data_IF_195848590152
#
_entry.id   IF_195848590152
#
_cell.length_a   1.000
_cell.length_b   1.000
_cell.length_c   1.000
_cell.angle_alpha   90.00
_cell.angle_beta   90.00
_cell.angle_gamma   90.00
#
_symmetry.space_group_name_H-M   'P 1'
#
loop_
_entity.id
_entity.type
_entity.pdbx_description
1 polymer ?
#
# COMPACT_ATOMS: atom_id res chain seq x y z
N UNK A 1 27.85 63.29 38.17
CA UNK A 1 29.28 63.24 37.62
C UNK A 1 29.46 61.73 38.61
N UNK A 2 30.02 60.72 38.58
CA UNK A 2 31.21 60.38 37.99
C UNK A 2 30.66 58.70 37.71
N UNK A 3 31.25 58.49 36.67
CA UNK A 3 31.41 57.58 35.44
C UNK A 3 31.68 55.71 36.61
N UNK A 4 31.73 54.43 35.99
CA UNK A 4 32.34 53.74 34.88
C UNK A 4 31.85 51.92 34.80
N UNK A 5 31.98 51.69 33.51
CA UNK A 5 31.81 50.23 33.04
C UNK A 5 31.32 48.79 33.60
N UNK A 6 31.13 47.82 32.65
CA UNK A 6 31.40 46.65 32.46
C UNK A 6 30.69 46.06 31.83
N UNK A 7 31.61 45.78 30.34
CA UNK A 7 31.40 44.76 29.26
C UNK A 7 30.11 43.66 29.47
N UNK A 8 29.32 43.80 28.33
CA UNK A 8 29.02 42.60 27.26
C UNK A 8 29.96 42.65 25.99
N UNK A 9 30.34 41.49 26.03
CA UNK A 9 30.65 41.08 24.65
C UNK A 9 29.69 40.46 23.50
N UNK A 10 28.90 41.10 22.82
CA UNK A 10 28.65 40.07 21.39
C UNK A 10 29.45 40.70 20.49
N UNK A 11 30.05 39.53 20.65
CA UNK A 11 30.47 38.74 19.18
C UNK A 11 29.80 38.50 17.84
N UNK A 12 29.49 38.88 16.99
CA UNK A 12 28.90 38.83 15.51
C UNK A 12 29.70 37.15 14.95
N UNK A 13 29.12 36.07 14.57
CA UNK A 13 29.35 35.20 13.63
C UNK A 13 28.31 35.51 12.33
N UNK A 14 28.78 36.15 11.75
CA UNK A 14 28.59 36.14 10.09
C UNK A 14 27.25 35.29 9.39
N UNK A 15 26.38 34.82 9.51
CA UNK A 15 25.72 33.93 8.34
C UNK A 15 25.75 34.20 7.11
N UNK A 16 26.75 33.61 6.30
CA UNK A 16 27.19 33.70 5.78
C UNK A 16 26.37 32.93 4.46
N UNK A 17 25.47 33.83 4.30
CA UNK A 17 24.05 33.87 2.85
C UNK A 17 24.77 33.42 1.36
N UNK A 18 25.31 32.27 1.37
CA UNK A 18 25.73 32.13 -0.38
C UNK A 18 24.28 31.49 -0.98
N UNK A 19 24.29 32.93 -1.85
CA UNK A 19 23.39 32.89 -2.94
C UNK A 19 23.09 30.76 -3.95
N UNK A 20 22.48 30.38 -4.05
CA UNK A 20 22.22 29.27 -5.26
C UNK A 20 22.45 30.00 -6.88
N UNK A 21 23.26 29.55 -7.83
CA UNK A 21 23.87 29.45 -8.71
C UNK A 21 22.39 28.28 -9.03
N UNK A 22 21.58 29.67 -9.93
CA UNK A 22 20.72 28.26 -10.82
C UNK A 22 21.31 27.61 -12.17
N UNK A 23 21.48 26.57 -12.25
CA UNK A 23 21.71 25.72 -13.00
C UNK A 23 21.37 24.10 -12.99
N UNK A 24 20.36 24.94 -14.23
CA UNK A 24 18.89 23.37 -14.14
C UNK A 24 19.72 22.11 -14.68
N UNK A 25 19.28 21.16 -13.65
CA UNK A 25 19.22 19.45 -13.83
C UNK A 25 18.37 19.04 -13.26
N UNK A 26 17.26 19.11 -14.04
CA UNK A 26 15.93 17.78 -13.53
C UNK A 26 16.51 16.34 -13.98
N UNK A 27 17.39 15.96 -12.63
CA UNK A 27 17.75 14.66 -12.82
C UNK A 27 16.98 13.66 -11.48
N UNK A 28 16.60 12.66 -12.02
CA UNK A 28 15.55 11.88 -10.91
C UNK A 28 16.11 11.32 -9.98
N UNK A 29 15.35 12.03 -8.97
CA UNK A 29 15.76 12.04 -7.74
C UNK A 29 14.15 11.54 -7.00
N UNK A 30 13.23 10.83 -7.48
CA UNK A 30 12.36 10.37 -6.99
C UNK A 30 12.49 9.08 -6.43
N UNK A 31 13.32 8.16 -6.64
CA UNK A 31 13.55 7.10 -6.01
C UNK A 31 13.63 6.23 -4.85
N UNK A 32 14.11 7.15 -3.61
CA UNK A 32 14.15 6.51 -2.86
C UNK A 32 13.78 7.43 -1.63
N UNK A 33 12.67 8.15 -1.58
CA UNK A 33 12.07 8.92 -0.42
C UNK A 33 11.19 8.11 0.20
N UNK A 34 11.83 6.91 1.30
CA UNK A 34 10.96 6.02 2.30
C UNK A 34 9.96 6.71 3.06
N UNK A 35 8.82 5.96 2.97
CA UNK A 35 7.80 6.55 4.22
C UNK A 35 8.56 6.37 5.64
N UNK A 36 8.07 7.89 6.38
CA UNK A 36 8.63 7.53 7.59
C UNK A 36 7.99 6.64 8.18
N UNK A 37 8.31 6.11 9.21
CA UNK A 37 7.66 5.12 9.81
C UNK A 37 6.93 5.16 10.64
N UNK A 38 6.70 6.68 11.23
CA UNK A 38 5.32 6.85 11.84
C UNK A 38 4.35 7.44 10.87
N UNK A 39 4.42 7.46 9.71
CA UNK A 39 3.77 8.13 8.58
C UNK A 39 3.05 6.55 7.72
N UNK A 40 3.34 5.33 8.19
CA UNK A 40 3.42 3.76 8.17
C UNK A 40 2.12 3.55 8.29
N UNK A 41 0.79 3.21 7.76
CA UNK A 41 -0.32 2.15 8.48
C UNK A 41 -0.25 1.00 9.13
N UNK A 42 1.01 0.53 8.39
CA UNK A 42 1.76 -1.11 8.94
C UNK A 42 2.82 -0.85 10.13
N UNK A 43 2.56 -2.06 11.05
CA UNK A 43 3.20 -2.60 12.22
C UNK A 43 4.49 -2.03 12.35
N UNK A 44 4.76 -0.97 12.86
CA UNK A 44 5.74 0.02 13.28
C UNK A 44 6.47 -0.85 14.87
N UNK A 45 7.57 -0.98 15.25
CA UNK A 45 7.84 -1.07 16.95
C UNK A 45 7.79 0.50 17.40
N UNK A 46 6.28 -0.07 18.26
CA UNK A 46 6.55 1.36 19.64
C UNK A 46 7.21 0.93 20.53
N UNK A 47 8.24 1.79 20.83
CA UNK A 47 9.10 2.10 22.09
C UNK A 47 8.24 2.06 23.22
N UNK A 48 7.03 1.50 23.80
CA UNK A 48 7.09 1.28 24.89
C UNK A 48 8.25 1.46 25.76
N UNK A 49 7.67 2.51 26.76
CA UNK A 49 8.46 2.09 27.78
C UNK A 49 8.38 0.39 28.71
N UNK A 50 9.78 -0.20 28.67
CA UNK A 50 9.96 -1.44 28.91
C UNK A 50 9.73 -1.29 30.50
N UNK A 51 9.55 -0.47 31.29
CA UNK A 51 9.24 -0.23 32.74
C UNK A 51 8.00 -0.79 33.35
N UNK A 52 6.70 -1.24 32.26
CA UNK A 52 5.57 -1.17 32.70
C UNK A 52 5.13 -2.28 31.92
N UNK A 53 6.28 -3.38 31.53
CA UNK A 53 5.89 -4.71 30.36
C UNK A 53 5.03 -5.54 31.40
N UNK A 54 3.81 -5.40 31.00
CA UNK A 54 2.51 -6.03 31.18
C UNK A 54 2.50 -7.43 30.42
N UNK A 55 3.44 -7.46 29.62
CA UNK A 55 3.29 -9.15 29.15
C UNK A 55 3.85 -10.13 29.93
N UNK A 56 3.08 -11.47 30.03
CA UNK A 56 2.47 -12.51 30.85
C UNK A 56 1.89 -12.25 31.75
N UNK A 57 1.24 -10.65 32.05
CA UNK A 57 0.40 -10.51 33.45
C UNK A 57 -0.97 -11.02 32.84
N UNK A 58 -1.63 -11.36 31.41
CA UNK A 58 -2.86 -11.36 31.43
C UNK A 58 -3.34 -12.41 32.08
N UNK A 59 -2.79 -13.44 32.69
CA UNK A 59 -3.19 -14.58 33.07
C UNK A 59 -3.84 -14.43 35.04
N UNK A 60 -3.45 -13.18 35.56
CA UNK A 60 -3.50 -12.54 36.85
C UNK A 60 -4.74 -12.53 36.82
N UNK A 61 -5.64 -11.61 35.55
CA UNK A 61 -6.71 -10.89 35.90
C UNK A 61 -7.91 -12.08 35.43
N UNK A 62 -9.22 -11.83 35.88
CA UNK A 62 -10.17 -12.95 35.74
C UNK A 62 -10.53 -12.77 34.71
N UNK A 63 -11.11 -14.09 34.55
CA UNK A 63 -11.50 -14.49 33.06
C UNK A 63 -12.58 -13.26 32.10
N UNK A 64 -13.38 -13.24 32.51
CA UNK A 64 -13.79 -11.34 31.80
C UNK A 64 -12.96 -10.27 31.90
N UNK A 65 -12.09 -10.03 32.53
CA UNK A 65 -11.06 -9.23 32.76
C UNK A 65 -10.51 -9.35 30.88
N UNK A 66 -9.86 -10.63 30.93
CA UNK A 66 -8.96 -10.67 30.40
C UNK A 66 -9.70 -10.54 28.62
N UNK A 67 -11.02 -11.20 28.60
CA UNK A 67 -11.24 -11.10 27.03
C UNK A 67 -11.35 -9.27 27.11
N UNK A 68 -11.83 -8.31 28.23
CA UNK A 68 -11.95 -7.29 27.55
C UNK A 68 -10.54 -6.45 27.21
N UNK A 69 -9.31 -6.68 27.95
CA UNK A 69 -8.24 -6.57 27.57
C UNK A 69 -7.60 -6.88 26.23
N UNK A 70 -8.26 -8.27 25.91
CA UNK A 70 -7.58 -8.67 24.63
C UNK A 70 -8.77 -7.84 23.63
N UNK A 71 -9.89 -7.69 23.50
CA UNK A 71 -10.64 -6.99 22.93
C UNK A 71 -10.17 -5.45 22.25
N UNK A 72 -9.83 -4.77 23.75
CA UNK A 72 -9.14 -3.59 23.50
C UNK A 72 -7.21 -3.83 22.33
N UNK A 73 -6.81 -5.06 23.04
CA UNK A 73 -5.68 -5.09 22.32
C UNK A 73 -6.13 -5.04 20.41
N UNK A 74 -6.60 -5.98 20.47
CA UNK A 74 -7.05 -6.64 18.98
C UNK A 74 -7.77 -5.35 18.06
N UNK A 75 -8.53 -4.23 18.50
CA UNK A 75 -8.77 -2.98 18.15
C UNK A 75 -7.19 -2.72 17.84
N UNK A 76 -6.54 -2.12 18.49
CA UNK A 76 -5.14 -1.53 18.00
C UNK A 76 -4.42 -2.57 16.40
N UNK A 77 -4.32 -3.70 17.35
CA UNK A 77 -3.97 -4.64 16.12
C UNK A 77 -4.42 -4.44 14.93
N UNK A 78 -5.74 -4.57 15.09
CA UNK A 78 -6.31 -5.00 13.63
C UNK A 78 -6.25 -3.11 12.65
N UNK A 79 -5.51 -2.40 13.32
CA UNK A 79 -5.07 -0.91 12.73
C UNK A 79 -4.05 -1.47 12.59
N UNK A 80 -2.84 -1.77 13.11
CA UNK A 80 -1.53 -2.24 12.40
C UNK A 80 -0.60 -1.29 13.68
N UNK A 81 -1.26 -1.23 14.57
CA UNK A 81 -0.96 -0.88 15.84
C UNK A 81 -0.69 -2.17 17.05
N UNK A 82 0.98 -2.17 17.31
CA UNK A 82 1.41 -2.84 18.45
C UNK A 82 0.45 -2.57 19.81
N UNK A 83 -0.07 -3.85 20.04
CA UNK A 83 -0.67 -4.40 21.71
C UNK A 83 0.14 -3.93 22.81
N UNK A 84 -0.63 -4.06 24.15
CA UNK A 84 -0.32 -4.39 25.08
C UNK A 84 0.48 -6.14 25.58
N UNK A 85 -0.38 -6.84 25.29
CA UNK A 85 -1.11 -8.51 25.25
C UNK A 85 -0.34 -9.34 24.12
N UNK A 86 -0.46 -8.67 22.67
CA UNK A 86 -0.53 -8.67 21.63
C UNK A 86 0.54 -8.18 20.87
N UNK A 87 1.75 -8.91 20.54
CA UNK A 87 3.34 -8.01 20.21
C UNK A 87 3.90 -8.40 18.92
N UNK A 88 4.79 -7.45 18.62
CA UNK A 88 5.53 -7.63 17.59
C UNK A 88 6.66 -8.15 17.55
N UNK A 89 7.23 -9.45 17.49
CA UNK A 89 8.57 -9.77 16.97
C UNK A 89 9.00 -9.69 15.38
N UNK A 90 9.99 -9.36 15.07
CA UNK A 90 10.73 -8.62 13.79
C UNK A 90 11.28 -9.91 13.52
N UNK A 91 12.22 -11.30 13.03
CA UNK A 91 13.12 -12.00 12.29
C UNK A 91 14.05 -10.92 12.13
N UNK A 92 15.29 -11.11 12.14
CA UNK A 92 16.10 -10.21 11.95
C UNK A 92 16.58 -11.07 10.32
N UNK A 93 15.86 -11.62 9.94
CA UNK A 93 16.98 -12.29 9.13
C UNK A 93 15.53 -11.69 7.50
N UNK A 94 14.09 -11.23 7.98
CA UNK A 94 13.27 -11.42 6.90
C UNK A 94 12.18 -10.01 7.15
N UNK A 95 11.99 -9.78 6.64
CA UNK A 95 10.89 -8.44 6.13
C UNK A 95 9.55 -8.67 6.87
N UNK A 96 9.35 -10.54 7.21
CA UNK A 96 8.02 -11.00 8.57
C UNK A 96 8.35 -10.41 9.80
N UNK A 97 7.10 -10.03 10.16
CA UNK A 97 7.51 -10.39 11.45
C UNK A 97 6.40 -10.76 12.12
N UNK A 98 6.25 -11.37 13.00
CA UNK A 98 5.01 -12.86 13.55
C UNK A 98 4.90 -11.66 14.97
N UNK A 99 3.31 -12.02 14.99
CA UNK A 99 2.47 -11.58 16.38
C UNK A 99 2.30 -12.57 17.43
N UNK A 100 2.74 -12.21 18.41
CA UNK A 100 2.73 -13.09 19.60
C UNK A 100 2.17 -12.64 20.76
N UNK A 101 1.02 -13.71 21.12
CA UNK A 101 -0.15 -13.35 22.24
C UNK A 101 0.73 -13.56 23.49
N UNK A 102 0.36 -12.85 24.12
CA UNK A 102 0.48 -13.30 25.84
C UNK A 102 0.55 -15.07 26.31
N UNK A 103 1.23 -15.93 26.65
CA UNK A 103 1.04 -17.39 26.83
C UNK A 103 0.27 -17.16 28.00
N UNK A 104 0.27 -16.21 29.05
CA UNK A 104 -0.62 -16.27 29.93
C UNK A 104 -2.55 -16.34 30.13
N UNK A 105 -2.62 -16.37 28.59
CA UNK A 105 -4.46 -15.96 28.19
C UNK A 105 -4.75 -17.88 28.01
N UNK A 106 -6.30 -17.45 28.78
CA UNK A 106 -6.90 -18.68 28.86
C UNK A 106 -7.09 -18.95 27.43
N UNK A 107 -6.64 -20.20 26.93
CA UNK A 107 -7.04 -21.48 26.02
C UNK A 107 -8.24 -20.75 24.77
N UNK A 108 -9.13 -20.72 25.36
CA UNK A 108 -10.45 -20.46 24.33
C UNK A 108 -10.30 -19.06 23.58
N UNK A 109 -9.82 -17.99 24.61
CA UNK A 109 -9.41 -16.80 24.02
C UNK A 109 -8.34 -16.93 22.84
N UNK A 110 -6.77 -17.34 23.47
CA UNK A 110 -6.26 -17.23 22.57
C UNK A 110 -6.27 -18.00 21.52
N UNK A 111 -7.14 -19.08 21.44
CA UNK A 111 -7.15 -20.06 20.37
C UNK A 111 -8.00 -19.03 18.92
N UNK A 112 -8.84 -18.06 19.59
CA UNK A 112 -9.95 -17.39 19.19
C UNK A 112 -8.76 -16.05 18.35
N UNK A 113 -7.92 -15.04 19.52
CA UNK A 113 -7.60 -14.42 18.92
C UNK A 113 -6.32 -14.58 18.06
N UNK A 114 -5.66 -15.83 18.31
CA UNK A 114 -4.88 -16.21 16.98
C UNK A 114 -5.60 -16.51 15.74
N UNK A 115 -6.66 -16.70 15.76
CA UNK A 115 -7.76 -17.01 14.41
C UNK A 115 -7.54 -15.67 13.68
N UNK A 116 -8.36 -14.56 14.69
CA UNK A 116 -8.43 -13.48 14.12
C UNK A 116 -6.84 -12.67 13.84
N UNK A 117 -5.84 -12.70 14.40
CA UNK A 117 -4.25 -12.36 13.96
C UNK A 117 -4.20 -12.56 12.35
N UNK A 118 -4.79 -13.75 12.07
CA UNK A 118 -4.60 -14.03 10.48
C UNK A 118 -4.89 -13.03 9.53
N UNK A 119 -5.83 -12.01 9.66
CA UNK A 119 -6.17 -10.78 9.23
C UNK A 119 -5.17 -10.28 8.94
N UNK A 120 -4.49 -9.85 10.04
CA UNK A 120 -3.40 -8.85 10.16
C UNK A 120 -2.18 -8.67 9.12
N UNK A 121 -1.81 -10.42 8.95
CA UNK A 121 -0.89 -10.53 7.87
C UNK A 121 -1.36 -10.05 6.54
N UNK A 122 -2.35 -10.76 6.37
CA UNK A 122 -3.05 -10.27 4.78
C UNK A 122 -3.24 -8.27 4.84
N UNK A 123 -3.42 -7.98 6.39
CA UNK A 123 -3.80 -6.17 5.83
C UNK A 123 -2.18 -5.80 5.65
N UNK A 124 -1.00 -6.05 6.74
CA UNK A 124 0.12 -5.52 6.15
C UNK A 124 0.65 -5.30 4.77
N UNK A 125 0.77 -6.73 3.94
CA UNK A 125 0.98 -7.24 3.03
C UNK A 125 0.32 -5.84 1.53
N UNK A 126 -1.16 -5.70 1.92
CA UNK A 126 -1.76 -4.80 1.46
C UNK A 126 -1.49 -3.14 1.82
N UNK A 127 -1.08 -3.13 2.74
CA UNK A 127 -0.54 -1.71 3.43
C UNK A 127 0.44 -1.77 2.56
N UNK A 128 1.61 -2.31 2.81
CA UNK A 128 2.82 -2.60 2.38
C UNK A 128 3.13 -2.21 0.63
N UNK A 129 2.26 -2.78 0.12
CA UNK A 129 1.99 -2.43 -1.64
C UNK A 129 0.78 -0.79 -1.94
N UNK A 130 -0.09 -0.96 -0.91
CA UNK A 130 -0.44 0.22 -0.99
C UNK A 130 0.25 1.74 -1.05
N UNK A 131 1.39 1.62 -0.08
CA UNK A 131 2.40 2.76 0.96
C UNK A 131 3.80 2.61 -0.30
N UNK A 132 4.03 1.57 -1.17
CA UNK A 132 4.66 1.67 -2.15
C UNK A 132 4.74 2.35 -2.88
N UNK A 133 5.20 3.51 -3.45
CA UNK A 133 5.06 4.24 -4.69
C UNK A 133 4.64 3.47 -5.74
N UNK A 134 3.53 3.08 -6.19
CA UNK A 134 3.07 2.72 -7.00
C UNK A 134 3.02 3.21 -8.41
N UNK A 135 3.75 2.95 -9.44
CA UNK A 135 3.97 4.03 -10.74
C UNK A 135 2.91 3.69 -12.06
N UNK A 136 2.69 4.77 -12.50
CA UNK A 136 1.59 4.77 -13.56
C UNK A 136 0.22 4.56 -12.89
N UNK A 137 -0.94 5.70 -13.90
CA UNK A 137 -2.06 6.06 -13.97
C UNK A 137 -2.74 4.64 -13.38
N UNK A 138 -2.76 3.70 -14.48
CA UNK A 138 -3.91 2.57 -14.00
C UNK A 138 -3.16 1.65 -12.51
N UNK A 139 -2.01 2.14 -12.38
CA UNK A 139 -1.64 1.64 -10.54
C UNK A 139 -2.04 2.26 -9.36
N UNK A 140 -2.35 3.58 -9.62
CA UNK A 140 -2.90 4.60 -8.96
C UNK A 140 -4.50 4.59 -8.94
N UNK A 141 -5.11 4.28 -10.01
CA UNK A 141 -6.76 3.98 -10.05
C UNK A 141 -6.66 2.72 -9.37
N UNK A 142 -6.10 1.51 -9.17
CA UNK A 142 -6.16 0.49 -8.64
C UNK A 142 -5.79 0.28 -6.78
N UNK A 143 -4.83 1.52 -6.48
CA UNK A 143 -4.56 1.77 -5.60
C UNK A 143 -5.60 2.72 -4.38
N UNK A 144 -6.74 3.69 -5.43
CA UNK A 144 -7.44 3.79 -4.84
C UNK A 144 -8.68 3.00 -4.72
N UNK A 145 -8.96 2.22 -5.07
CA UNK A 145 -9.90 1.21 -5.28
C UNK A 145 -9.88 0.66 -4.03
N UNK A 146 -8.41 -0.18 -3.90
CA UNK A 146 -8.16 -0.86 -2.44
C UNK A 146 -7.93 0.28 -1.06
N UNK A 147 -8.11 1.33 -1.43
CA UNK A 147 -8.11 2.19 -0.07
C UNK A 147 -9.47 2.15 0.30
N UNK A 148 -10.40 1.91 -1.01
CA UNK A 148 -12.04 2.35 -0.60
C UNK A 148 -12.13 1.22 0.43
N UNK A 149 -12.27 0.45 0.42
CA UNK A 149 -12.16 -1.10 0.90
C UNK A 149 -11.18 -1.08 2.16
N UNK A 150 -10.15 -0.56 2.18
CA UNK A 150 -9.32 -0.25 3.65
C UNK A 150 -10.48 0.52 4.12
N UNK A 151 -10.94 1.62 3.87
CA UNK A 151 -12.19 2.45 4.48
C UNK A 151 -12.84 1.57 5.15
N UNK A 152 -13.91 1.27 4.70
CA UNK A 152 -14.71 0.34 4.84
C UNK A 152 -14.21 -0.80 5.80
N UNK A 153 -13.46 -1.64 5.78
CA UNK A 153 -12.55 -2.30 6.55
C UNK A 153 -12.54 -0.91 8.24
N UNK A 154 -11.81 -0.26 8.12
CA UNK A 154 -11.57 0.90 9.18
C UNK A 154 -13.11 1.33 9.74
N UNK A 155 -13.98 1.26 9.23
CA UNK A 155 -14.88 1.91 9.61
C UNK A 155 -15.79 0.85 10.46
N UNK A 156 -15.68 -0.27 9.78
CA UNK A 156 -16.42 -1.56 10.76
C UNK A 156 -15.57 -1.78 12.08
N UNK A 157 -14.44 -1.32 12.22
CA UNK A 157 -13.07 -1.53 13.48
C UNK A 157 -14.09 -0.51 14.42
N UNK A 158 -14.16 1.07 13.71
CA UNK A 158 -14.57 1.79 15.01
C UNK A 158 -16.01 1.45 15.21
N UNK A 159 -17.01 0.80 14.69
CA UNK A 159 -18.78 0.20 15.21
C UNK A 159 -18.08 -0.86 16.08
N UNK A 160 -17.00 -1.48 15.61
CA UNK A 160 -16.56 -2.50 16.64
C UNK A 160 -16.03 -1.66 18.08
N UNK A 161 -15.04 -1.13 17.97
CA UNK A 161 -15.17 -0.24 19.23
C UNK A 161 -16.19 1.02 19.87
N UNK A 162 -17.37 1.32 19.24
CA UNK A 162 -18.40 1.71 19.52
C UNK A 162 -19.07 0.63 20.63
N UNK A 163 -19.21 -0.77 19.84
CA UNK A 163 -20.00 -1.81 20.64
C UNK A 163 -18.95 -1.88 21.92
N UNK A 164 -17.73 -2.46 22.00
CA UNK A 164 -17.31 -2.11 22.70
C UNK A 164 -17.16 -1.71 24.30
N UNK A 165 -17.35 0.06 23.82
CA UNK A 165 -17.74 1.14 25.09
C UNK A 165 -18.70 0.42 25.54
N UNK A 166 -20.29 -0.06 24.36
CA UNK A 166 -21.49 -0.77 25.15
C UNK A 166 -21.38 -1.94 26.49
N UNK A 167 -20.43 -2.58 26.28
CA UNK A 167 -20.04 -3.71 26.94
C UNK A 167 -21.35 -4.87 25.90
N UNK A 168 -21.28 -4.51 25.16
CA UNK A 168 -21.90 -5.39 23.87
C UNK A 168 -21.02 -5.95 22.52
N UNK A 169 -19.91 -6.39 23.21
CA UNK A 169 -18.77 -6.99 22.43
C UNK A 169 -17.66 -8.31 23.17
N UNK A 170 -17.48 -9.07 22.53
CA UNK A 170 -17.02 -10.37 22.84
C UNK A 170 -16.05 -11.17 21.79
N UNK A 171 -15.32 -11.68 22.10
CA UNK A 171 -14.25 -12.41 20.93
C UNK A 171 -14.67 -12.89 20.06
N UNK A 172 -15.92 -13.50 20.02
CA UNK A 172 -16.64 -14.42 18.87
C UNK A 172 -17.49 -13.87 18.23
N UNK A 173 -18.25 -12.63 18.89
CA UNK A 173 -18.34 -11.72 18.17
C UNK A 173 -18.00 -10.67 16.71
N UNK A 174 -16.83 -10.26 17.49
CA UNK A 174 -15.38 -9.44 16.65
C UNK A 174 -15.18 -10.71 15.50
N UNK A 175 -14.74 -11.86 15.89
CA UNK A 175 -14.16 -12.78 15.06
C UNK A 175 -15.42 -12.96 14.01
N UNK A 176 -16.98 -13.37 14.66
CA UNK A 176 -17.91 -13.34 13.17
C UNK A 176 -18.02 -12.05 12.79
N UNK A 177 -17.79 -10.95 12.78
CA UNK A 177 -17.86 -9.76 11.87
C UNK A 177 -16.82 -9.63 11.02
N UNK A 178 -16.05 -9.92 11.39
CA UNK A 178 -14.61 -9.93 11.00
C UNK A 178 -14.13 -11.12 10.02
N UNK A 179 -15.53 -12.40 9.93
CA UNK A 179 -15.33 -13.40 9.33
C UNK A 179 -15.41 -12.98 7.37
N UNK A 180 -16.40 -11.70 6.65
CA UNK A 180 -16.25 -11.65 5.63
C UNK A 180 -14.65 -11.05 4.90
N UNK A 181 -13.74 -10.63 5.94
CA UNK A 181 -12.91 -10.01 5.77
C UNK A 181 -11.70 -10.83 5.32
N UNK A 182 -11.73 -12.00 5.67
CA UNK A 182 -11.01 -13.20 5.96
C UNK A 182 -10.66 -13.52 4.71
N UNK A 183 -11.56 -13.81 3.28
CA UNK A 183 -11.07 -14.10 1.98
C UNK A 183 -11.49 -12.60 1.16
N UNK A 184 -12.02 -11.71 1.26
CA UNK A 184 -11.31 -10.44 0.37
C UNK A 184 -10.05 -9.86 0.55
N UNK A 185 -9.65 -9.86 2.00
CA UNK A 185 -8.20 -9.25 2.19
C UNK A 185 -6.94 -10.53 1.74
N UNK A 186 -7.36 -12.13 2.34
CA UNK A 186 -6.96 -12.86 1.19
C UNK A 186 -6.42 -12.81 -0.22
N UNK A 187 -7.80 -12.39 -0.96
CA UNK A 187 -7.55 -12.15 -2.24
C UNK A 187 -6.84 -11.04 -3.05
N UNK A 188 -7.17 -10.07 -2.26
CA UNK A 188 -6.32 -8.76 -2.17
C UNK A 188 -4.92 -8.52 -1.92
N UNK A 189 -4.56 -9.22 -0.78
CA UNK A 189 -3.15 -9.80 -0.52
C UNK A 189 -2.74 -10.68 -2.04
N UNK A 190 -2.91 -11.52 -2.00
CA UNK A 190 -2.90 -12.23 -3.55
C UNK A 190 -2.51 -11.50 -4.81
N UNK A 191 -3.58 -10.51 -4.93
CA UNK A 191 -3.63 -9.87 -5.88
C UNK A 191 -2.14 -8.51 -5.96
N UNK A 192 -1.80 -8.20 -4.69
CA UNK A 192 -1.19 -7.06 -4.30
C UNK A 192 0.62 -7.83 -4.45
N UNK A 193 0.19 -9.06 -4.16
CA UNK A 193 1.74 -9.77 -4.03
C UNK A 193 2.70 -9.76 -5.47
N UNK A 194 1.27 -10.50 -6.25
CA UNK A 194 1.81 -10.86 -7.44
C UNK A 194 1.97 -9.14 -8.46
N UNK A 195 1.30 -8.92 -8.21
CA UNK A 195 1.55 -7.20 -9.02
C UNK A 195 2.53 -6.48 -8.33
N UNK A 196 3.20 -6.80 -6.83
CA UNK A 196 4.56 -6.13 -6.46
C UNK A 196 5.63 -7.08 -6.86
N UNK A 197 5.67 -8.51 -6.61
CA UNK A 197 6.33 -9.00 -7.22
C UNK A 197 6.74 -9.13 -9.16
N UNK A 198 6.11 -9.02 -9.86
CA UNK A 198 6.36 -8.71 -11.36
C UNK A 198 6.52 -7.60 -11.71
N UNK A 199 6.24 -6.54 -10.75
CA UNK A 199 6.55 -5.06 -10.90
C UNK A 199 5.73 -4.50 -12.25
N UNK A 200 4.43 -4.53 -12.60
CA UNK A 200 3.29 -4.32 -13.37
C UNK A 200 2.90 -3.23 -13.40
N UNK A 201 3.02 -2.66 -14.80
CA UNK A 201 2.61 -1.32 -14.85
C UNK A 201 1.26 -1.62 -16.16
N UNK A 202 0.89 -0.37 -16.31
CA UNK A 202 -0.20 -0.45 -17.30
C UNK A 202 -1.20 -1.48 -17.61
N UNK A 203 -1.02 -1.79 -18.73
CA UNK A 203 -1.68 -2.87 -19.06
C UNK A 203 -1.40 -4.28 -18.50
N UNK A 204 0.04 -4.17 -18.10
CA UNK A 204 0.13 -5.85 -17.52
C UNK A 204 -0.82 -5.89 -16.15
N UNK A 205 -1.06 -4.99 -15.32
CA UNK A 205 -1.77 -4.70 -14.60
C UNK A 205 -3.01 -4.96 -14.85
N UNK A 206 -3.58 -4.87 -15.87
CA UNK A 206 -5.25 -5.33 -16.28
C UNK A 206 -5.61 -6.52 -16.53
N UNK A 207 -4.03 -6.87 -17.51
CA UNK A 207 -4.14 -8.64 -18.03
C UNK A 207 -3.94 -9.05 -17.00
N UNK A 208 -3.61 -9.08 -15.29
CA UNK A 208 -3.53 -9.74 -14.40
C UNK A 208 -4.56 -10.12 -13.67
N UNK A 209 -5.24 -8.95 -13.38
CA UNK A 209 -6.83 -8.49 -13.15
C UNK A 209 -7.53 -8.97 -13.57
N UNK A 210 -7.48 -9.44 -15.25
CA UNK A 210 -8.69 -10.17 -15.66
C UNK A 210 -8.48 -11.61 -15.82
N UNK A 211 -6.74 -11.86 -15.77
CA UNK A 211 -6.57 -13.31 -15.56
C UNK A 211 -7.29 -14.27 -14.43
N UNK A 212 -7.09 -13.06 -12.90
CA UNK A 212 -7.66 -13.54 -11.73
C UNK A 212 -9.09 -13.58 -12.18
N UNK A 213 -9.43 -12.78 -12.69
CA UNK A 213 -11.25 -12.39 -12.37
C UNK A 213 -11.71 -13.52 -13.31
N UNK A 214 -11.05 -14.53 -13.95
CA UNK A 214 -11.36 -15.71 -14.89
C UNK A 214 -11.20 -16.80 -14.33
N UNK A 215 -9.79 -16.95 -13.46
CA UNK A 215 -9.38 -17.69 -12.37
C UNK A 215 -10.85 -18.18 -11.24
N UNK A 216 -11.39 -17.22 -10.96
CA UNK A 216 -12.48 -17.10 -9.31
C UNK A 216 -13.86 -17.63 -10.18
N UNK A 217 -13.90 -17.39 -11.64
CA UNK A 217 -15.43 -17.15 -12.14
C UNK A 217 -16.31 -18.42 -12.06
N UNK A 218 -17.11 -18.42 -11.07
CA UNK A 218 -17.97 -19.45 -10.67
C UNK A 218 -17.28 -20.36 -9.53
N UNK A 219 -16.40 -20.08 -8.81
CA UNK A 219 -16.21 -20.52 -7.32
C UNK A 219 -16.70 -19.00 -6.29
N UNK A 220 -16.68 -18.41 -6.42
CA UNK A 220 -16.93 -17.27 -4.97
C UNK A 220 -17.61 -16.06 -5.32
N UNK A 221 -18.64 -16.01 -5.74
CA UNK A 221 -19.68 -14.33 -6.20
C UNK A 221 -19.12 -13.23 -5.79
N UNK A 222 -18.31 -13.19 -3.84
CA UNK A 222 -18.15 -12.09 -3.38
C UNK A 222 -16.77 -11.97 -3.94
N UNK A 223 -15.91 -12.59 -3.95
CA UNK A 223 -14.38 -12.84 -4.90
C UNK A 223 -14.24 -11.94 -6.33
N UNK A 224 -15.75 -12.46 -7.07
CA UNK A 224 -15.62 -12.10 -8.10
C UNK A 224 -15.78 -10.59 -8.44
N UNK A 225 -16.98 -10.20 -7.52
CA UNK A 225 -17.96 -8.79 -7.75
C UNK A 225 -16.69 -7.62 -7.10
N UNK A 226 -15.42 -8.45 -6.43
CA UNK A 226 -14.89 -7.43 -5.90
C UNK A 226 -13.22 -7.55 -6.69
N UNK A 227 -12.87 -8.30 -7.69
CA UNK A 227 -12.06 -8.72 -8.78
C UNK A 227 -12.75 -7.83 -10.05
N UNK A 228 -13.90 -7.65 -10.27
CA UNK A 228 -14.68 -6.82 -11.45
C UNK A 228 -14.70 -5.72 -10.84
N UNK A 229 -15.11 -4.81 -9.62
CA UNK A 229 -15.18 -3.41 -8.84
C UNK A 229 -13.35 -3.25 -9.42
N UNK A 230 -12.58 -4.00 -9.10
CA UNK A 230 -11.11 -3.56 -8.76
C UNK A 230 -10.53 -3.79 -10.63
N UNK A 231 -10.76 -4.20 -11.45
CA UNK A 231 -10.56 -3.90 -13.05
C UNK A 231 -11.15 -3.09 -13.30
N UNK A 232 -12.20 -3.12 -12.93
CA UNK A 232 -13.72 -1.65 -13.62
C UNK A 232 -12.66 -0.68 -13.46
N UNK A 233 -12.28 -0.09 -12.07
CA UNK A 233 -11.57 1.07 -11.77
C UNK A 233 -9.95 1.06 -11.86
N UNK A 234 -9.12 0.30 -12.10
CA UNK A 234 -8.19 0.21 -12.55
C UNK A 234 -8.01 0.57 -14.13
N UNK A 235 -8.95 0.04 -15.00
CA UNK A 235 -9.32 0.10 -16.88
C UNK A 235 -9.55 1.66 -16.69
N UNK A 236 -10.49 2.24 -15.87
CA UNK A 236 -10.75 3.45 -16.32
C UNK A 236 -9.26 4.92 -16.88
N UNK A 237 -8.44 5.15 -16.33
CA UNK A 237 -7.28 5.83 -16.81
C UNK A 237 -6.88 5.00 -18.20
N UNK A 238 -6.70 3.99 -18.57
CA UNK A 238 -6.25 3.00 -19.50
C UNK A 238 -7.38 3.64 -20.81
N UNK A 239 -8.33 3.04 -20.30
CA UNK A 239 -9.24 3.28 -21.66
C UNK A 239 -9.60 4.76 -21.91
N UNK A 240 -9.33 5.89 -20.97
CA UNK A 240 -9.27 7.31 -21.27
C UNK A 240 -8.16 7.71 -22.49
N UNK A 241 -6.81 7.10 -21.96
CA UNK A 241 -5.77 7.29 -23.07
C UNK A 241 -6.26 6.53 -24.47
N UNK A 242 -7.28 5.45 -24.44
CA UNK A 242 -7.14 4.96 -25.56
C UNK A 242 -8.52 5.60 -26.11
N UNK A 243 -8.91 6.20 -25.71
CA UNK A 243 -10.08 6.96 -26.41
C UNK A 243 -9.79 8.35 -26.95
N UNK A 244 -8.70 8.86 -26.04
CA UNK A 244 -7.53 10.18 -26.98
C UNK A 244 -7.06 9.82 -28.24
N UNK A 245 -6.64 8.87 -28.06
CA UNK A 245 -6.03 8.04 -29.38
C UNK A 245 -7.19 7.85 -30.57
N UNK A 246 -7.71 7.20 -30.33
CA UNK A 246 -8.75 6.87 -31.50
C UNK A 246 -9.33 7.77 -31.92
N UNK A 247 -10.09 9.21 -31.13
CA UNK A 247 -10.50 9.67 -31.77
C UNK A 247 -9.83 11.12 -32.07
N UNK A 248 -8.67 11.71 -31.60
CA UNK A 248 -8.44 13.05 -32.03
C UNK A 248 -6.47 12.42 -32.49
N UNK A 249 -6.79 11.16 -32.37
CA UNK A 249 -5.02 10.47 -33.06
C UNK A 249 -3.95 11.29 -31.80
N UNK A 250 -4.28 11.34 -31.15
CA UNK A 250 -3.16 12.27 -29.63
C UNK A 250 -2.79 11.26 -28.94
N UNK A 251 -1.46 10.80 -28.03
CA UNK A 251 -0.83 10.08 -26.90
C UNK A 251 -0.79 10.71 -25.86
N UNK A 252 -1.95 10.83 -25.38
CA UNK A 252 -2.23 11.92 -23.94
C UNK A 252 -1.45 10.55 -22.86
N UNK A 253 -0.18 10.13 -23.17
CA UNK A 253 0.55 9.27 -21.71
C UNK A 253 1.66 9.82 -21.22
N UNK A 254 1.18 10.53 -20.06
CA UNK A 254 2.83 10.66 -19.22
C UNK A 254 3.58 9.87 -18.88
N UNK A 255 2.90 8.93 -18.49
CA UNK A 255 3.62 7.48 -17.61
C UNK A 255 4.03 6.32 -18.84
N UNK A 256 3.38 6.17 -20.09
CA UNK A 256 3.97 5.10 -21.03
C UNK A 256 3.75 4.06 -20.89
N UNK A 257 2.78 3.64 -20.29
CA UNK A 257 1.57 2.91 -20.34
C UNK A 257 0.93 2.25 -21.18
N UNK A 258 0.74 3.12 -22.20
CA UNK A 258 -0.14 2.36 -23.27
C UNK A 258 0.38 1.48 -24.25
N UNK A 259 0.01 0.63 -25.29
CA UNK A 259 0.46 -0.44 -25.33
C UNK A 259 1.31 0.24 -26.70
N UNK A 260 0.84 1.50 -27.16
CA UNK A 260 1.49 2.54 -28.46
C UNK A 260 2.24 3.64 -27.94
N UNK A 261 3.06 3.57 -28.63
CA UNK A 261 4.29 4.74 -28.30
C UNK A 261 4.87 5.27 -29.45
N UNK A 262 4.78 6.80 -29.55
CA UNK A 262 5.26 8.06 -30.81
C UNK A 262 6.80 7.91 -30.64
N UNK A 263 6.61 7.21 -32.17
CA UNK A 263 8.15 7.73 -32.32
C UNK A 263 9.03 8.52 -32.69
N UNK A 264 8.71 9.93 -32.88
CA UNK A 264 9.14 10.88 -33.18
C UNK A 264 9.55 11.80 -31.99
N UNK A 265 9.41 11.23 -30.66
CA UNK A 265 10.42 11.85 -29.14
C UNK A 265 11.81 11.10 -29.43
N UNK A 266 12.19 9.89 -30.03
CA UNK A 266 13.57 9.52 -30.60
C UNK A 266 14.33 10.20 -31.74
N UNK A 267 13.34 10.53 -32.50
CA UNK A 267 14.66 10.98 -33.48
C UNK A 267 14.94 12.61 -33.77
N UNK A 268 16.17 13.49 -32.44
CA UNK A 268 16.89 14.16 -33.33
C UNK A 268 18.02 13.43 -33.31
N UNK A 269 18.04 13.50 -35.16
CA UNK A 269 18.95 13.63 -36.01
C UNK A 269 18.58 13.20 -37.75
N UNK A 270 18.73 13.94 -38.49
CA UNK A 270 18.80 13.47 -39.68
C UNK A 270 16.93 13.40 -40.62
N UNK A 271 16.98 14.49 -41.33
CA UNK A 271 16.17 14.87 -42.21
C UNK A 271 16.19 13.82 -42.80
N UNK A 272 15.17 12.70 -43.29
CA UNK A 272 15.18 12.00 -44.55
C UNK A 272 13.69 12.20 -45.28
N UNK A 273 13.48 12.84 -46.20
CA UNK A 273 12.34 12.56 -46.29
C UNK A 273 11.64 11.34 -47.20
N UNK A 274 11.06 10.95 -46.94
CA UNK A 274 10.61 9.59 -47.31
C UNK A 274 8.96 9.39 -46.79
N UNK A 275 8.20 9.42 -47.90
CA UNK A 275 7.26 9.18 -48.04
C UNK A 275 6.33 7.65 -47.73
N UNK A 276 6.77 7.13 -47.16
CA UNK A 276 5.99 5.84 -46.85
C UNK A 276 5.91 5.63 -44.73
N UNK A 277 5.39 5.81 -44.43
CA UNK A 277 4.60 5.99 -43.28
C UNK A 277 3.83 4.42 -42.63
N UNK A 278 4.10 3.43 -43.58
CA UNK A 278 4.05 2.15 -43.47
C UNK A 278 5.49 1.21 -44.14
N UNK A 279 6.43 0.95 -43.07
CA UNK A 279 6.92 0.11 -43.31
C UNK A 279 6.99 -0.47 -41.43
N UNK A 280 6.38 -1.70 -41.32
CA UNK A 280 5.98 -2.50 -40.26
C UNK A 280 7.63 -3.56 -40.86
N UNK A 281 8.52 -3.70 -40.38
CA UNK A 281 9.79 -4.51 -40.80
C UNK A 281 9.32 -5.26 -38.99
N UNK A 282 8.76 -6.44 -38.75
CA UNK A 282 8.65 -7.52 -38.00
C UNK A 282 10.12 -7.79 -38.00
N UNK A 283 11.13 -7.58 -36.54
CA UNK A 283 12.09 -8.52 -36.04
C UNK A 283 11.18 -8.74 -34.60
N UNK A 284 11.06 -10.15 -34.53
CA UNK A 284 11.27 -10.83 -33.39
C UNK A 284 12.21 -10.70 -32.40
N UNK A 285 12.38 -9.64 -31.45
CA UNK A 285 12.76 -10.08 -30.23
C UNK A 285 11.92 -10.73 -29.34
N UNK A 286 11.62 -11.87 -29.12
CA UNK A 286 10.83 -12.98 -27.76
C UNK A 286 11.98 -12.94 -26.92
N UNK A 287 10.92 -11.79 -25.84
CA UNK A 287 10.89 -11.47 -24.30
C UNK A 287 10.21 -10.63 -23.96
N UNK A 288 8.51 -10.26 -24.44
CA UNK A 288 7.54 -10.13 -23.87
C UNK A 288 6.22 -9.89 -24.72
N UNK A 289 5.31 -10.53 -24.55
CA UNK A 289 4.55 -11.26 -24.22
C UNK A 289 2.96 -9.55 -24.41
N UNK A 290 3.27 -8.70 -24.75
CA UNK A 290 2.49 -7.97 -25.39
C UNK A 290 3.01 -6.90 -26.46
N UNK A 291 2.50 -7.20 -27.50
CA UNK A 291 3.31 -6.27 -28.67
C UNK A 291 3.00 -4.76 -28.58
N UNK A 292 3.89 -4.04 -28.62
CA UNK A 292 3.96 -2.24 -28.39
C UNK A 292 3.57 -2.43 -30.12
N UNK A 293 2.84 -1.79 -30.33
CA UNK A 293 2.40 -1.32 -31.71
C UNK A 293 2.44 -0.06 -32.32
N UNK A 294 3.38 0.40 -32.81
CA UNK A 294 3.90 1.92 -33.25
C UNK A 294 2.77 2.07 -34.52
N UNK A 295 2.50 3.71 -34.02
CA UNK A 295 1.73 4.27 -35.15
C UNK A 295 2.11 5.72 -35.62
N UNK A 296 2.88 5.57 -36.61
CA UNK A 296 3.31 6.61 -37.21
C UNK A 296 1.98 7.76 -37.86
N UNK A 297 1.62 9.19 -37.31
CA UNK A 297 0.30 10.33 -37.66
C UNK A 297 1.20 11.35 -38.10
#
# INVERSE_FOLDING_TARGET
DISFASQTTTTSTVLNLKKPNANHQHHNNQQNRKVPPYLSRDFHPCDWPKENDCFNTLGTFPVQEQEQLLLRDLLFVLIGIEGRFIRLLRSQDSSHYKLILDPSTDHFFAVTTQRILKICYHYSTIISFVESRVYGLVNQALVASIHQHLYDYNMTICQMEDSLMKNDLFLQKMFFILLPYFSTFALLKEICAKLYKNKSVGGAVLTLLHEKTKSIQGMDNNALELCLMLTKSAAIPYFDIMKTWIYYGEIGDPRKEFFIEDTHSQQNIGVVNNNNYYTGTSSAYNNNQSGRYTTDN
#
